data_IF_041840739079
#
_entry.id   IF_041840739079
#
_cell.length_a   1.000
_cell.length_b   1.000
_cell.length_c   1.000
_cell.angle_alpha   90.00
_cell.angle_beta   90.00
_cell.angle_gamma   90.00
#
_symmetry.space_group_name_H-M   'P 1'
#
loop_
_entity.id
_entity.type
_entity.pdbx_description
1 polymer ?
#
# COMPACT_ATOMS: atom_id res chain seq x y z
N UNK A 1 42.50 8.97 4.51
CA UNK A 1 42.01 8.07 4.44
C UNK A 1 40.86 8.34 3.96
N UNK A 2 40.69 8.59 3.07
CA UNK A 2 39.15 8.34 1.88
C UNK A 2 37.72 8.10 2.65
N UNK A 3 36.92 9.13 2.53
CA UNK A 3 35.51 9.18 2.72
C UNK A 3 34.59 8.02 1.85
N UNK A 4 34.74 6.48 2.41
CA UNK A 4 33.87 5.69 1.37
C UNK A 4 32.45 4.91 2.42
N UNK A 5 31.82 6.72 2.10
CA UNK A 5 30.12 6.29 2.47
C UNK A 5 29.75 5.10 2.33
N UNK A 6 29.38 4.63 2.64
CA UNK A 6 28.94 2.69 2.24
C UNK A 6 27.53 3.11 1.08
N UNK A 7 27.95 2.26 0.16
CA UNK A 7 27.26 2.01 -1.18
C UNK A 7 25.74 1.30 -0.18
N UNK A 8 24.92 2.75 0.31
CA UNK A 8 23.60 1.63 0.11
C UNK A 8 23.37 0.90 -1.38
N UNK A 9 23.56 -0.24 -1.60
CA UNK A 9 22.88 -0.87 -2.92
C UNK A 9 21.39 -0.69 -2.45
N UNK A 10 21.34 0.40 -3.62
CA UNK A 10 19.65 0.32 -4.19
C UNK A 10 19.41 -1.26 -4.30
N UNK A 11 18.57 -2.12 -3.12
CA UNK A 11 17.81 -2.85 -3.33
C UNK A 11 16.79 -2.84 -4.32
N UNK A 12 17.27 -3.35 -4.79
CA UNK A 12 16.08 -3.31 -5.90
C UNK A 12 14.67 -3.92 -5.22
N UNK A 13 13.89 -2.72 -4.63
CA UNK A 13 12.64 -2.93 -4.06
C UNK A 13 11.91 -3.42 -4.59
N UNK A 14 11.56 -4.94 -4.62
CA UNK A 14 10.26 -5.34 -5.28
C UNK A 14 9.77 -5.52 -3.99
N UNK A 15 8.42 -4.77 -4.25
CA UNK A 15 7.51 -5.18 -2.72
C UNK A 15 7.03 -6.52 -3.18
N UNK A 16 6.53 -6.46 -1.62
CA UNK A 16 7.14 -8.00 -1.25
C UNK A 16 5.67 -8.50 -1.06
N UNK A 17 5.18 -9.67 -2.38
CA UNK A 17 3.51 -10.05 -2.25
C UNK A 17 3.81 -11.45 -2.30
N UNK A 18 2.72 -11.85 -1.72
CA UNK A 18 1.99 -13.12 -1.58
C UNK A 18 0.71 -13.52 -1.47
N UNK A 19 0.58 -14.63 -2.40
CA UNK A 19 -0.54 -15.21 -2.40
C UNK A 19 -1.29 -15.90 -1.52
N UNK A 20 -2.26 -15.89 -0.88
CA UNK A 20 -2.98 -16.68 0.90
C UNK A 20 -4.45 -17.05 0.24
N UNK A 21 -5.17 -18.17 0.45
CA UNK A 21 -6.18 -18.14 0.25
C UNK A 21 -7.22 -17.71 -0.82
N UNK A 22 -6.49 -17.20 -1.63
CA UNK A 22 -7.04 -16.81 -3.11
C UNK A 22 -7.23 -15.17 -2.82
N UNK A 23 -6.25 -14.60 -1.89
CA UNK A 23 -6.20 -13.34 -1.13
C UNK A 23 -4.71 -12.63 -1.52
N UNK A 24 -3.91 -11.69 -2.40
CA UNK A 24 -3.27 -11.35 -2.61
C UNK A 24 -2.83 -10.05 -1.86
N UNK A 25 -1.56 -10.09 -0.91
CA UNK A 25 -1.13 -9.66 0.11
C UNK A 25 0.13 -8.62 -1.05
N UNK A 26 0.09 -7.38 -0.52
CA UNK A 26 1.48 -6.32 -1.17
C UNK A 26 1.88 -5.55 -0.45
N UNK A 27 2.77 -5.63 -0.08
CA UNK A 27 4.22 -4.94 0.98
C UNK A 27 3.78 -5.13 2.84
N UNK A 28 4.23 -4.63 3.35
CA UNK A 28 4.84 -4.98 4.81
C UNK A 28 3.57 -4.08 5.74
N UNK A 29 3.49 -2.90 5.28
CA UNK A 29 3.02 -1.71 6.20
C UNK A 29 3.00 -0.19 5.41
N UNK A 30 1.95 0.60 5.15
CA UNK A 30 0.62 0.11 4.60
C UNK A 30 0.95 -1.54 3.85
N UNK A 31 -0.39 -2.50 4.39
CA UNK A 31 -0.27 -3.80 3.47
C UNK A 31 -1.80 -3.60 2.69
N UNK A 32 -1.51 -3.98 1.36
CA UNK A 32 -2.86 -3.88 -0.09
C UNK A 32 -3.32 -5.13 0.37
N UNK A 33 -4.56 -5.60 0.51
CA UNK A 33 -4.93 -6.97 0.36
C UNK A 33 -6.02 -6.73 -0.33
N UNK A 34 -6.04 -7.64 -1.47
CA UNK A 34 -6.88 -8.18 -3.06
C UNK A 34 -7.39 -9.37 -2.91
N UNK A 35 -8.68 -9.23 -3.07
CA UNK A 35 -9.19 -10.37 -2.74
C UNK A 35 -10.04 -10.60 -4.51
N UNK A 36 -8.98 -11.96 -4.92
CA UNK A 36 -8.98 -11.74 -6.17
C UNK A 36 -10.44 -12.45 -7.38
N UNK A 37 -11.21 -13.16 -6.03
CA UNK A 37 -12.21 -14.00 -6.27
C UNK A 37 -13.25 -12.81 -5.94
N UNK A 38 -13.55 -12.21 -5.62
CA UNK A 38 -14.55 -11.02 -5.06
C UNK A 38 -14.35 -9.59 -5.67
N UNK A 39 -12.61 -9.29 -5.78
CA UNK A 39 -12.22 -8.15 -6.26
C UNK A 39 -12.87 -7.19 -4.73
N UNK A 40 -12.70 -7.18 -3.93
CA UNK A 40 -12.83 -6.55 -2.52
C UNK A 40 -11.60 -6.52 -1.88
N UNK A 41 -11.16 -5.25 -2.09
CA UNK A 41 -9.49 -5.23 -1.39
C UNK A 41 -9.72 -4.27 -0.58
N UNK A 42 -8.77 -3.68 0.26
CA UNK A 42 -8.77 -3.65 1.23
C UNK A 42 -6.97 -2.92 1.82
N UNK A 43 -6.82 -2.15 2.54
CA UNK A 43 -5.61 -1.56 2.95
C UNK A 43 -5.42 -1.59 4.64
N UNK A 44 -4.30 -2.25 4.77
CA UNK A 44 -4.00 -2.60 6.33
C UNK A 44 -3.17 -1.57 6.66
N UNK A 45 -3.89 -0.77 7.41
CA UNK A 45 -2.29 0.09 8.38
C UNK A 45 -2.19 -0.16 9.90
N UNK A 46 -1.19 0.41 10.94
CA UNK A 46 -1.30 0.12 11.41
C UNK A 46 -2.41 0.20 12.56
N UNK A 47 -3.51 1.35 12.18
CA UNK A 47 -4.69 1.84 12.94
C UNK A 47 -5.88 1.24 12.71
N UNK A 48 -5.78 0.71 11.30
CA UNK A 48 -7.30 0.43 10.96
C UNK A 48 -7.33 -0.18 9.75
N UNK A 49 -8.19 -1.30 9.23
CA UNK A 49 -8.11 -1.98 7.94
C UNK A 49 -9.51 -0.66 7.00
N UNK A 50 -8.81 -0.63 5.81
CA UNK A 50 -9.79 0.65 5.26
C UNK A 50 -9.78 0.26 3.90
N UNK A 51 -11.24 0.18 3.30
CA UNK A 51 -11.63 -0.66 2.21
C UNK A 51 -11.24 -0.22 1.01
N UNK A 52 -10.25 -0.31 -0.15
CA UNK A 52 -9.96 -0.09 -0.73
C UNK A 52 -10.88 -0.27 -2.18
N UNK A 53 -11.97 0.54 -2.74
CA UNK A 53 -12.97 0.51 -3.83
C UNK A 53 -12.04 0.30 -4.98
N UNK A 54 -10.84 0.51 -5.99
CA UNK A 54 -10.24 0.58 -6.97
C UNK A 54 -9.94 -0.70 -7.10
N UNK A 55 -10.51 -0.83 -8.56
CA UNK A 55 -10.74 -2.39 -8.92
C UNK A 55 -9.11 -3.01 -9.24
N UNK A 56 -8.50 -3.99 -9.24
CA UNK A 56 -7.23 -4.81 -8.99
C UNK A 56 -7.34 -5.78 -10.37
N UNK A 57 -6.91 -5.55 -11.38
CA UNK A 57 -7.33 -6.46 -12.77
C UNK A 57 -5.97 -7.12 -12.86
N UNK A 58 -5.51 -7.89 -12.49
CA UNK A 58 -4.00 -9.10 -12.16
C UNK A 58 -4.50 -10.35 -12.94
N UNK A 59 -4.07 -10.19 -13.92
CA UNK A 59 -4.33 -11.50 -14.90
C UNK A 59 -3.87 -12.98 -14.19
N UNK A 60 -4.17 -14.00 -13.86
CA UNK A 60 -3.31 -15.02 -13.58
C UNK A 60 -2.20 -15.29 -14.24
N UNK A 61 -2.54 -15.30 -15.38
CA UNK A 61 -1.00 -15.35 -16.10
C UNK A 61 0.25 -14.59 -15.36
N UNK A 62 -0.07 -13.18 -15.09
CA UNK A 62 0.50 -12.21 -14.75
C UNK A 62 1.27 -12.33 -13.70
N UNK A 63 0.24 -13.03 -12.50
CA UNK A 63 0.04 -13.60 -11.27
C UNK A 63 1.36 -14.69 -11.32
N UNK A 64 0.88 -15.75 -12.07
CA UNK A 64 2.00 -16.75 -12.76
C UNK A 64 3.38 -16.54 -12.94
N UNK A 65 3.58 -14.94 -12.96
CA UNK A 65 5.16 -14.43 -12.93
C UNK A 65 5.92 -14.68 -14.40
N UNK A 66 4.57 -15.16 -15.71
CA UNK A 66 4.99 -14.95 -17.51
C UNK A 66 5.34 -13.92 -17.81
N UNK A 67 5.41 -12.76 -16.92
CA UNK A 67 5.45 -11.49 -17.73
C UNK A 67 5.65 -10.59 -15.89
N UNK A 68 7.37 -10.86 -15.62
CA UNK A 68 7.75 -10.79 -14.24
C UNK A 68 7.73 -8.59 -14.38
N UNK A 69 8.31 -8.29 -15.23
CA UNK A 69 8.68 -6.41 -15.40
C UNK A 69 7.21 -6.32 -15.70
N UNK A 70 6.23 -6.62 -15.84
CA UNK A 70 4.64 -6.03 -15.82
C UNK A 70 3.93 -6.14 -14.42
N UNK A 71 4.27 -7.44 -13.92
CA UNK A 71 3.97 -7.38 -12.86
C UNK A 71 4.39 -6.81 -11.56
N UNK A 72 4.97 -6.46 -11.85
CA UNK A 72 6.22 -5.51 -10.38
C UNK A 72 5.72 -4.05 -11.00
N UNK A 73 5.84 -3.72 -11.72
CA UNK A 73 4.99 -2.42 -12.27
C UNK A 73 3.56 -2.29 -12.18
N UNK A 74 2.69 -3.06 -12.29
CA UNK A 74 1.63 -3.17 -11.71
C UNK A 74 1.79 -3.31 -10.31
N UNK A 75 2.49 -4.25 -9.73
CA UNK A 75 2.38 -3.84 -7.83
C UNK A 75 2.95 -2.50 -7.14
N UNK A 76 3.57 -2.46 -7.97
CA UNK A 76 4.45 -0.83 -7.55
C UNK A 76 3.44 0.51 -7.77
N UNK A 77 2.82 0.52 -8.64
CA UNK A 77 1.58 1.38 -8.96
C UNK A 77 0.24 0.65 -8.27
N UNK A 78 0.04 -0.23 -7.52
CA UNK A 78 -1.03 -0.33 -6.90
C UNK A 78 -0.69 -0.08 -5.37
N UNK A 79 0.53 -0.34 -5.10
CA UNK A 79 0.65 -0.36 -3.62
C UNK A 79 1.06 1.27 -3.05
N UNK A 80 2.26 1.98 -4.67
CA UNK A 80 2.21 3.60 -3.99
C UNK A 80 0.60 3.97 -3.80
N UNK A 81 -0.41 3.56 -4.74
CA UNK A 81 -1.97 4.13 -4.12
C UNK A 81 -2.48 3.76 -3.09
N UNK A 82 -1.95 2.69 -2.40
CA UNK A 82 -2.36 2.40 -1.32
C UNK A 82 -1.75 2.92 -0.44
N UNK A 83 -0.49 3.35 -0.46
CA UNK A 83 0.02 4.15 0.33
C UNK A 83 -0.27 5.81 0.57
N UNK A 84 -0.34 6.12 -0.81
CA UNK A 84 -1.36 7.67 -0.39
C UNK A 84 -2.56 7.74 -0.33
N UNK A 85 -3.58 7.05 -0.57
CA UNK A 85 -4.80 6.65 0.09
C UNK A 85 -4.60 6.55 1.88
N UNK A 86 -3.75 5.60 2.61
CA UNK A 86 -3.30 5.35 3.81
C UNK A 86 -2.74 6.73 4.33
N UNK A 87 -1.94 7.59 3.70
CA UNK A 87 -1.57 8.42 4.04
C UNK A 87 -2.86 9.88 3.81
N UNK A 88 -3.13 10.01 3.06
CA UNK A 88 -4.49 11.22 3.08
C UNK A 88 -5.52 10.72 4.33
N UNK A 89 -5.64 9.59 4.10
CA UNK A 89 -6.45 8.97 5.58
C UNK A 89 -5.74 9.61 7.06
N UNK A 90 -4.84 9.00 7.01
CA UNK A 90 -4.12 10.19 8.04
C UNK A 90 -4.10 11.26 8.44
N UNK A 91 -3.88 11.69 7.18
CA UNK A 91 -3.81 13.80 7.47
C UNK A 91 -5.10 13.75 7.36
N UNK A 92 -5.96 13.65 6.47
CA UNK A 92 -7.92 13.82 7.13
C UNK A 92 -8.25 13.66 8.70
N UNK A 93 -8.17 12.59 9.24
CA UNK A 93 -7.73 12.07 10.52
C UNK A 93 -7.35 13.53 11.92
N UNK A 94 -5.75 13.53 11.25
CA UNK A 94 -5.23 14.99 12.10
C UNK A 94 -6.34 16.10 12.01
N UNK A 95 -6.57 16.39 10.98
CA UNK A 95 -7.57 17.77 10.17
C UNK A 95 -8.72 17.75 10.97
N UNK A 96 -9.08 16.45 11.18
CA UNK A 96 -10.25 16.53 11.95
C UNK A 96 -10.01 16.53 13.51
N UNK A 97 -8.97 16.31 14.11
CA UNK A 97 -8.96 16.30 15.72
C UNK A 97 -8.47 17.68 15.75
N UNK A 98 -7.78 18.00 15.01
CA UNK A 98 -7.60 19.71 15.08
C UNK A 98 -8.63 20.58 14.90
N UNK A 99 -9.65 20.48 14.07
CA UNK A 99 -10.40 21.24 14.45
C UNK A 99 -12.14 21.03 15.43
N UNK A 100 -11.94 19.97 15.82
CA UNK A 100 -12.21 19.40 17.08
C UNK A 100 -11.74 20.38 18.77
N UNK A 101 -10.61 20.58 18.73
CA UNK A 101 -9.62 21.43 19.39
C UNK A 101 -9.91 22.79 19.50
N UNK A 102 -10.31 23.55 18.40
CA UNK A 102 -10.94 24.69 18.02
C UNK A 102 -12.02 25.00 18.47
N UNK A 103 -12.95 24.42 18.45
CA UNK A 103 -14.49 24.42 18.66
C UNK A 103 -14.38 24.21 20.18
N UNK A 104 -13.52 24.03 21.48
CA UNK A 104 -12.83 23.76 22.21
C UNK A 104 -12.78 24.76 23.41
N UNK A 105 -11.90 25.97 22.51
CA UNK A 105 -11.69 27.00 23.03
C UNK A 105 -12.10 28.10 22.82
N UNK A 106 -13.73 28.08 22.62
CA UNK A 106 -14.71 29.08 22.21
C UNK A 106 -16.21 28.90 23.19
N UNK A 107 -16.31 28.13 24.39
CA UNK A 107 -16.86 28.41 25.15
C UNK A 107 -16.27 28.62 27.02
#
# INVERSE_FOLDING_TARGET
>A
MEEGAVLVKEAEKKIPMKIEDGKLYIGDMPQLIVDLKTQENYIRTEERLISYKKRIELSPDLLAGKRANVLQTALEYYYAQACEIAEGMKIAEEYRQKANLTIREKD
#
